data_IF_668273140680
#
_entry.id   IF_668273140680
#
_cell.length_a   1.000
_cell.length_b   1.000
_cell.length_c   1.000
_cell.angle_alpha   90.00
_cell.angle_beta   90.00
_cell.angle_gamma   90.00
#
_symmetry.space_group_name_H-M   'P 1'
#
loop_
_entity.id
_entity.type
_entity.pdbx_description
1 polymer ?
#
# COMPACT_ATOMS: atom_id res chain seq x y z
N UNK A 1 16.61 -13.29 2.91
CA UNK A 1 15.55 -13.92 1.97
C UNK A 1 15.42 -12.21 0.85
N UNK A 2 16.40 -12.37 -0.33
CA UNK A 2 15.80 -11.26 -1.58
C UNK A 2 14.54 -10.75 -2.22
N UNK A 3 14.09 -10.27 -1.48
CA UNK A 3 12.70 -10.28 -2.17
C UNK A 3 13.02 -9.11 -3.80
N UNK A 4 12.75 -10.29 -4.63
CA UNK A 4 12.45 -9.43 -6.30
C UNK A 4 11.03 -8.85 -6.18
N UNK A 5 11.17 -7.62 -6.16
CA UNK A 5 9.67 -6.92 -6.28
C UNK A 5 9.44 -6.69 -8.02
N UNK A 6 8.94 -6.74 -8.48
CA UNK A 6 8.13 -6.31 -10.03
C UNK A 6 7.74 -4.92 -9.94
N UNK A 7 8.41 -4.17 -10.89
CA UNK A 7 7.87 -2.76 -10.73
C UNK A 7 6.55 -2.41 -10.01
N UNK A 8 6.71 -1.38 -9.62
CA UNK A 8 5.67 -0.71 -8.97
C UNK A 8 4.94 -0.36 -9.73
N UNK A 9 3.60 -1.65 -10.30
CA UNK A 9 2.45 -1.11 -10.74
C UNK A 9 1.45 0.01 -10.05
N UNK A 10 1.03 -1.01 -8.91
CA UNK A 10 -0.17 -0.18 -7.71
C UNK A 10 0.27 -0.92 -6.22
N UNK A 11 0.73 0.07 -5.14
CA UNK A 11 0.85 -0.61 -4.17
C UNK A 11 0.15 -1.70 -3.68
N UNK A 12 -1.48 -1.45 -4.05
CA UNK A 12 -2.62 -2.48 -3.14
C UNK A 12 -2.25 -3.68 -3.88
N UNK A 13 -1.62 -3.78 -5.20
CA UNK A 13 -1.42 -5.50 -5.73
C UNK A 13 -0.11 -6.04 -5.29
N UNK A 14 1.21 -4.77 -4.99
CA UNK A 14 2.54 -5.17 -3.95
C UNK A 14 2.22 -5.86 -2.61
N UNK A 15 1.86 -4.93 -2.34
CA UNK A 15 0.86 -5.54 -0.26
C UNK A 15 0.22 -6.97 -0.40
N UNK A 16 -1.06 -7.08 -1.73
CA UNK A 16 -1.36 -8.29 -1.71
C UNK A 16 -0.59 -9.04 -2.21
N UNK A 17 0.53 -9.57 -3.27
CA UNK A 17 1.67 -10.39 -3.49
C UNK A 17 2.34 -10.59 -2.29
N UNK A 18 2.66 -9.81 -1.78
CA UNK A 18 3.54 -10.03 -0.19
C UNK A 18 2.95 -10.46 0.94
N UNK A 19 1.41 -10.55 1.02
CA UNK A 19 0.42 -11.16 1.37
C UNK A 19 0.03 -12.78 1.37
N UNK A 20 0.07 -13.24 -0.20
CA UNK A 20 0.12 -14.15 -0.99
C UNK A 20 1.40 -15.04 -0.61
N UNK A 21 2.76 -14.02 -0.73
CA UNK A 21 4.13 -15.14 -0.42
C UNK A 21 4.37 -15.63 1.23
N UNK A 22 3.86 -13.99 1.80
CA UNK A 22 3.83 -14.63 3.66
C UNK A 22 3.17 -15.95 3.69
N UNK A 23 1.68 -15.90 3.10
CA UNK A 23 0.82 -16.92 3.52
C UNK A 23 1.68 -18.58 2.75
N UNK A 24 1.99 -19.00 1.95
CA UNK A 24 3.14 -20.01 1.62
C UNK A 24 4.12 -20.39 2.44
N UNK A 25 3.80 -19.30 3.49
CA UNK A 25 5.31 -20.10 3.96
C UNK A 25 4.80 -20.22 5.82
N UNK A 26 5.07 -21.55 6.01
CA UNK A 26 4.68 -22.04 7.29
C UNK A 26 5.06 -22.19 7.96
N UNK A 27 6.44 -20.75 8.46
CA UNK A 27 6.86 -20.45 9.79
C UNK A 27 6.19 -19.15 9.82
N UNK A 28 5.09 -18.52 9.01
CA UNK A 28 4.74 -17.35 9.29
C UNK A 28 3.51 -17.45 9.62
N UNK A 29 2.81 -17.11 10.65
CA UNK A 29 1.20 -16.06 11.50
C UNK A 29 1.15 -15.02 10.33
N UNK A 30 -0.07 -15.47 9.11
CA UNK A 30 -0.61 -14.63 8.57
C UNK A 30 -1.56 -13.47 9.09
N UNK A 31 -1.64 -13.71 10.55
CA UNK A 31 -2.84 -13.70 11.10
C UNK A 31 -2.32 -12.11 12.04
N UNK A 32 -1.11 -12.48 11.90
CA UNK A 32 -0.20 -10.66 12.69
C UNK A 32 -0.26 -9.79 11.65
N UNK A 33 -0.36 -10.06 10.17
CA UNK A 33 -0.54 -9.26 9.00
C UNK A 33 -1.52 -8.45 8.51
N UNK A 34 -1.29 -7.38 8.26
CA UNK A 34 -2.24 -6.50 7.89
C UNK A 34 -2.49 -5.13 6.69
N UNK A 35 -3.03 -5.44 5.73
CA UNK A 35 -2.89 -4.42 4.51
C UNK A 35 -3.91 -3.05 5.20
N UNK A 36 -2.90 -2.38 5.36
CA UNK A 36 -3.29 -0.54 5.34
C UNK A 36 -3.64 0.11 4.41
N UNK A 37 -4.65 0.95 3.73
CA UNK A 37 -5.30 1.43 3.15
C UNK A 37 -4.86 2.90 3.57
N UNK A 38 -4.45 3.84 3.09
CA UNK A 38 -4.18 5.01 3.60
C UNK A 38 -4.70 6.45 2.40
N UNK A 39 -5.93 6.24 3.06
CA UNK A 39 -6.60 7.82 2.23
C UNK A 39 -7.11 8.90 2.63
N UNK A 40 -7.71 9.36 2.40
CA UNK A 40 -8.24 10.63 3.00
C UNK A 40 -9.82 10.97 1.82
N UNK A 41 -10.85 11.91 2.27
CA UNK A 41 -12.21 12.09 1.59
C UNK A 41 -11.60 12.84 0.16
N UNK A 42 -10.28 13.81 0.55
CA UNK A 42 -10.08 14.76 -0.39
C UNK A 42 -9.10 13.96 -1.82
N UNK A 43 -8.86 12.55 -1.49
CA UNK A 43 -7.69 11.36 -2.09
C UNK A 43 -6.31 12.51 -2.12
N UNK A 44 -6.12 13.40 -1.13
CA UNK A 44 -4.52 13.68 -0.70
C UNK A 44 -4.02 13.62 0.60
N UNK A 45 -3.38 12.51 0.49
CA UNK A 45 -2.58 12.21 1.57
C UNK A 45 -0.66 12.46 1.25
N UNK A 46 -0.14 12.74 2.28
CA UNK A 46 1.13 13.13 1.57
C UNK A 46 1.98 11.93 2.79
N UNK A 47 2.69 11.89 1.94
CA UNK A 47 4.07 10.95 2.66
C UNK A 47 5.26 10.96 2.45
N UNK A 48 5.96 11.09 3.05
CA UNK A 48 7.17 11.45 3.28
C UNK A 48 8.61 10.02 3.09
N UNK A 49 9.96 10.32 2.46
CA UNK A 49 10.80 9.58 2.37
C UNK A 49 10.09 8.65 1.31
N UNK A 50 9.58 9.21 0.35
CA UNK A 50 9.14 7.67 -0.78
C UNK A 50 10.02 7.96 -2.23
N UNK A 51 10.00 6.58 -2.51
CA UNK A 51 11.04 6.57 -3.81
C UNK A 51 11.19 7.63 -5.24
N UNK A 52 9.77 7.45 -5.31
CA UNK A 52 9.31 8.89 -6.53
C UNK A 52 9.82 9.90 -6.51
N UNK A 53 9.46 10.10 -5.21
CA UNK A 53 9.81 11.86 -5.20
C UNK A 53 11.20 11.92 -5.47
N UNK A 54 12.46 11.13 -4.66
CA UNK A 54 14.01 10.74 -4.96
C UNK A 54 14.01 10.90 -6.52
N UNK A 55 13.51 10.04 -7.11
CA UNK A 55 13.53 9.82 -8.83
C UNK A 55 13.47 10.82 -9.61
N UNK A 56 12.20 11.93 -9.14
CA UNK A 56 12.07 12.79 -9.89
C UNK A 56 12.74 14.07 -9.16
N UNK A 57 13.65 14.15 -7.98
CA UNK A 57 14.55 15.21 -7.66
C UNK A 57 14.34 16.05 -6.93
N UNK A 58 12.73 15.73 -6.04
CA UNK A 58 12.44 16.36 -5.24
C UNK A 58 13.02 16.42 -3.63
N UNK A 59 13.69 17.56 -3.05
CA UNK A 59 14.91 17.34 -1.72
C UNK A 59 13.98 16.86 -0.74
N UNK A 60 12.52 16.91 -0.77
CA UNK A 60 12.12 16.76 0.83
C UNK A 60 10.95 15.06 0.82
N UNK A 61 11.28 14.36 -0.35
CA UNK A 61 11.21 13.04 -0.21
C UNK A 61 9.54 13.25 -0.16
N UNK A 62 8.65 14.11 -0.61
CA UNK A 62 7.04 14.06 -0.35
C UNK A 62 6.18 13.51 -1.63
N UNK A 63 5.26 13.00 -1.54
CA UNK A 63 4.69 12.41 -2.54
C UNK A 63 3.31 12.72 -1.98
N UNK A 64 1.96 13.06 -2.81
CA UNK A 64 0.75 13.35 -2.69
C UNK A 64 0.52 12.52 -3.11
N UNK A 65 -0.50 11.28 -2.49
CA UNK A 65 -0.82 9.99 -3.08
C UNK A 65 -2.61 10.54 -3.02
N UNK A 66 -3.25 9.96 -4.19
CA UNK A 66 -4.61 9.86 -3.88
C UNK A 66 -5.22 8.61 -2.94
N UNK A 67 -4.63 7.60 -2.78
CA UNK A 67 -4.37 6.52 -1.76
C UNK A 67 -2.92 5.67 -2.11
N UNK A 68 -2.57 5.20 -0.88
CA UNK A 68 -0.90 4.57 -0.39
C UNK A 68 -1.70 2.99 -0.04
N UNK A 69 -0.68 1.94 -0.27
CA UNK A 69 -1.39 0.71 0.70
C UNK A 69 0.14 0.05 1.32
N UNK A 70 0.51 0.32 2.53
CA UNK A 70 1.31 -0.65 3.25
C UNK A 70 0.81 -1.84 3.77
N UNK A 71 1.45 -2.61 4.20
CA UNK A 71 1.61 -4.09 4.87
C UNK A 71 2.16 -3.54 6.23
N UNK A 72 1.51 -3.80 7.38
CA UNK A 72 2.06 -3.70 8.85
C UNK A 72 1.76 -5.61 9.49
N UNK A 73 3.01 -5.77 10.15
CA UNK A 73 2.93 -7.08 11.13
C UNK A 73 3.17 -6.43 12.47
N UNK A 74 1.66 -6.96 13.06
CA UNK A 74 2.12 -6.72 14.80
C UNK A 74 2.23 -8.29 15.34
N UNK A 75 3.85 -7.92 15.22
CA UNK A 75 4.02 -9.21 16.41
C UNK A 75 4.03 -9.16 17.42
N UNK A 76 4.64 -10.43 18.49
CA UNK A 76 4.43 -10.28 19.79
C UNK A 76 5.35 -9.06 20.64
N UNK A 77 6.30 -8.95 20.18
CA UNK A 77 7.43 -8.02 20.79
C UNK A 77 7.85 -5.98 19.39
N UNK A 78 7.53 -6.57 18.67
CA UNK A 78 7.79 -5.55 17.71
C UNK A 78 6.59 -5.59 16.76
N UNK A 79 6.32 -3.93 16.12
CA UNK A 79 4.89 -3.74 14.85
C UNK A 79 6.16 -3.19 13.85
N UNK A 80 6.19 -3.95 12.51
CA UNK A 80 6.83 -3.47 11.12
C UNK A 80 5.89 -3.23 10.24
N UNK A 81 6.38 -1.92 9.57
CA UNK A 81 5.88 -2.03 8.29
C UNK A 81 6.92 -2.44 6.86
N UNK A 82 5.77 -2.69 5.61
CA UNK A 82 6.65 -3.18 4.34
C UNK A 82 5.55 -2.18 3.87
N UNK A 83 6.02 -1.31 2.98
CA UNK A 83 6.46 -0.40 2.45
C UNK A 83 7.49 -0.29 1.17
N UNK A 84 7.06 -0.69 0.14
CA UNK A 84 7.90 -1.06 -1.40
C UNK A 84 8.53 0.76 -1.48
N UNK A 85 7.54 1.43 -1.34
CA UNK A 85 7.55 2.89 -1.86
C UNK A 85 8.37 3.56 -1.31
N UNK A 86 9.12 3.21 0.18
CA UNK A 86 9.51 3.91 1.43
C UNK A 86 11.16 3.98 1.00
N UNK A 87 11.49 5.01 1.12
CA UNK A 87 13.04 5.09 1.42
C UNK A 87 13.88 4.70 2.43
N UNK A 88 13.55 3.93 3.92
CA UNK A 88 13.50 3.12 4.94
C UNK A 88 14.04 2.20 4.89
N UNK A 89 14.28 1.30 5.72
CA UNK A 89 14.89 0.07 5.67
C UNK A 89 13.76 -0.82 5.25
N UNK A 90 13.71 -1.84 4.65
CA UNK A 90 12.69 -2.80 4.46
C UNK A 90 12.92 -3.93 5.10
N UNK A 91 12.03 -4.71 5.91
CA UNK A 91 11.12 -4.08 6.83
C UNK A 91 11.21 -2.42 7.33
N UNK A 92 10.56 -2.19 8.04
CA UNK A 92 10.99 -0.40 8.82
C UNK A 92 9.99 -0.86 10.00
N UNK A 93 10.94 -0.37 11.43
CA UNK A 93 9.72 0.03 12.70
C UNK A 93 9.13 0.57 12.92
N UNK A 94 7.93 0.32 13.01
CA UNK A 94 6.53 1.54 13.12
C UNK A 94 6.78 2.68 13.49
N UNK A 95 7.53 2.54 14.88
CA UNK A 95 7.87 4.44 15.50
C UNK A 95 7.95 4.94 14.45
N UNK A 96 9.07 4.61 13.89
CA UNK A 96 10.24 5.03 12.62
C UNK A 96 9.25 5.29 11.38
N UNK A 97 8.40 4.35 10.86
CA UNK A 97 7.81 4.85 9.97
C UNK A 97 6.89 6.01 10.25
N UNK A 98 5.91 5.64 11.21
CA UNK A 98 5.04 6.57 11.81
C UNK A 98 5.97 8.22 11.85
N UNK A 99 7.24 8.11 12.47
CA UNK A 99 7.93 9.51 12.65
C UNK A 99 8.39 10.26 11.55
N UNK A 100 8.97 8.83 10.57
CA UNK A 100 9.79 9.63 9.03
C UNK A 100 8.59 9.85 8.15
N UNK A 101 7.69 8.91 7.55
CA UNK A 101 6.98 8.63 6.42
C UNK A 101 5.51 9.33 6.59
N UNK A 102 4.80 9.07 7.72
CA UNK A 102 3.66 9.86 8.00
C UNK A 102 3.81 11.29 8.73
N UNK A 103 4.10 11.57 10.22
CA UNK A 103 4.57 12.79 10.65
C UNK A 103 3.43 12.95 11.51
N UNK A 104 3.27 14.15 11.80
CA UNK A 104 1.71 14.37 12.84
C UNK A 104 0.97 15.35 11.57
N UNK A 105 -0.27 14.63 11.99
CA UNK A 105 -1.38 15.56 10.95
C UNK A 105 -1.96 16.81 11.26
N UNK A 106 -1.11 17.28 12.79
CA UNK A 106 -1.40 18.31 13.36
C UNK A 106 -0.58 19.43 12.62
N UNK A 107 0.43 19.35 11.76
CA UNK A 107 1.05 19.90 11.04
C UNK A 107 0.74 20.43 9.43
N UNK A 108 -0.29 19.71 9.15
CA UNK A 108 -1.07 19.33 8.11
C UNK A 108 -2.34 19.95 7.85
N UNK A 109 -2.70 20.74 6.94
CA UNK A 109 -4.07 21.00 6.67
C UNK A 109 -4.45 19.89 6.90
N UNK A 110 -6.01 20.11 7.40
CA UNK A 110 -7.21 19.15 7.36
C UNK A 110 -7.77 18.61 6.16
N UNK A 111 -7.96 19.11 5.31
CA UNK A 111 -7.57 18.93 4.22
C UNK A 111 -6.64 17.37 4.09
N UNK A 112 -5.69 17.58 4.35
CA UNK A 112 -4.48 16.39 4.20
C UNK A 112 -4.42 15.50 5.11
N UNK A 113 -5.47 15.02 6.39
CA UNK A 113 -5.42 14.53 7.53
C UNK A 113 -5.81 13.19 6.85
N UNK A 114 -4.48 12.22 7.67
CA UNK A 114 -4.80 10.84 7.06
C UNK A 114 -5.63 9.75 7.71
N UNK A 115 -6.72 8.58 6.60
CA UNK A 115 -7.07 8.20 7.50
C UNK A 115 -6.93 6.60 7.05
N UNK A 116 -7.29 6.02 7.86
CA UNK A 116 -6.81 4.38 7.87
C UNK A 116 -7.09 2.89 8.03
N UNK A 117 -7.78 2.28 6.62
CA UNK A 117 -8.52 1.59 6.98
C UNK A 117 -7.59 -0.18 6.85
N UNK A 118 -7.51 -0.27 8.32
CA UNK A 118 -6.51 -1.72 8.81
C UNK A 118 -7.71 -3.11 8.04
N UNK A 119 -7.05 -3.85 7.67
CA UNK A 119 -7.84 -5.12 6.92
C UNK A 119 -6.91 -6.74 7.19
N UNK A 120 -7.11 -7.30 7.83
CA UNK A 120 -6.66 -8.60 8.47
C UNK A 120 -6.18 -9.04 6.77
N UNK A 121 -5.05 -9.61 6.88
CA UNK A 121 -4.25 -10.02 5.32
C UNK A 121 -4.79 -11.29 4.91
N UNK A 122 -5.40 -12.09 5.61
CA UNK A 122 -6.39 -13.59 5.12
C UNK A 122 -7.47 -12.73 4.42
N UNK A 123 -8.03 -11.81 5.22
CA UNK A 123 -9.63 -11.09 4.75
C UNK A 123 -8.49 -10.50 3.44
N UNK A 124 -8.13 -9.77 3.20
CA UNK A 124 -7.29 -9.35 2.19
C UNK A 124 -7.32 -9.81 1.07
N UNK A 125 -6.49 -11.09 1.36
CA UNK A 125 -6.31 -12.45 0.10
C UNK A 125 -7.52 -13.11 -0.66
N UNK A 126 -8.42 -12.91 0.17
CA UNK A 126 -9.86 -13.30 -0.22
C UNK A 126 -10.83 -12.49 -1.04
N UNK A 127 -10.78 -11.32 0.01
CA UNK A 127 -11.90 -10.66 -0.53
C UNK A 127 -11.57 -9.26 -1.53
N UNK A 128 -10.12 -9.10 -1.70
CA UNK A 128 -9.79 -8.01 -2.66
C UNK A 128 -9.82 -8.43 -3.81
N UNK A 129 -10.27 -7.38 -5.16
CA UNK A 129 -10.29 -7.52 -6.57
C UNK A 129 -10.05 -6.46 -7.24
N UNK A 130 -9.21 -5.90 -8.22
CA UNK A 130 -8.81 -4.76 -9.28
C UNK A 130 -8.76 -5.46 -10.58
N UNK A 131 -9.68 -4.66 -11.44
CA UNK A 131 -9.20 -4.76 -12.77
C UNK A 131 -8.34 -4.04 -13.34
N UNK A 132 -7.59 -3.11 -12.26
CA UNK A 132 -6.92 -2.09 -12.84
C UNK A 132 -7.00 -1.25 -13.82
N UNK A 133 -8.55 -0.83 -13.74
CA UNK A 133 -8.97 0.14 -14.95
C UNK A 133 -8.23 1.90 -14.53
N UNK A 134 -8.34 1.48 -13.29
CA UNK A 134 -7.83 3.10 -12.33
C UNK A 134 -6.74 3.31 -12.86
N UNK A 135 -5.65 2.10 -13.79
CA UNK A 135 -4.57 2.59 -14.15
C UNK A 135 -4.11 3.19 -15.30
N UNK A 136 -5.49 2.92 -16.45
CA UNK A 136 -5.46 3.73 -17.77
C UNK A 136 -5.97 5.04 -17.50
N UNK A 137 -5.44 5.83 -18.47
CA UNK A 137 -5.57 7.03 -18.96
C UNK A 137 -6.71 7.32 -19.99
N UNK A 138 -7.51 8.26 -19.86
CA UNK A 138 -8.19 8.54 -20.85
C UNK A 138 -8.47 7.65 -22.64
N UNK A 139 -7.29 8.06 -22.81
CA UNK A 139 -6.81 7.23 -24.63
C UNK A 139 -6.41 5.32 -24.55
N UNK A 140 -6.42 5.26 -23.33
CA UNK A 140 -7.00 3.57 -23.05
C UNK A 140 -5.15 2.91 -22.60
N UNK A 141 -4.09 4.12 -22.78
CA UNK A 141 -2.69 3.34 -22.62
C UNK A 141 -2.65 3.55 -21.24
N UNK A 142 -1.24 2.97 -20.46
CA UNK A 142 -1.44 2.27 -18.69
C UNK A 142 -0.70 3.99 -18.69
N UNK A 143 -0.71 4.64 -17.44
CA UNK A 143 -0.01 5.60 -16.46
C UNK A 143 1.61 4.65 -15.92
N UNK A 144 1.21 3.29 -15.73
CA UNK A 144 2.80 2.67 -16.10
C UNK A 144 2.48 1.38 -16.33
N UNK A 145 3.35 0.07 -17.09
CA UNK A 145 3.09 -1.02 -17.43
C UNK A 145 2.62 -1.79 -16.56
N UNK A 146 1.56 -2.58 -16.35
CA UNK A 146 1.01 -3.55 -15.53
C UNK A 146 1.75 -4.65 -15.37
N UNK A 147 1.69 -5.41 -14.38
CA UNK A 147 2.54 -6.56 -14.02
C UNK A 147 1.77 -7.95 -14.92
N UNK A 148 2.94 -9.03 -15.57
CA UNK A 148 2.91 -9.60 -16.51
C UNK A 148 1.94 -10.94 -15.85
N UNK A 149 0.91 -10.98 -14.80
CA UNK A 149 -0.13 -11.70 -14.27
C UNK A 149 -1.46 -11.01 -14.18
N UNK A 150 -2.12 -11.99 -14.19
CA UNK A 150 -3.82 -11.66 -14.36
C UNK A 150 -4.24 -10.60 -13.45
N UNK A 151 -5.19 -10.10 -13.36
CA UNK A 151 -5.67 -8.66 -12.42
C UNK A 151 -6.28 -10.22 -11.28
N UNK A 152 -5.90 -9.43 -10.25
CA UNK A 152 -6.63 -9.69 -8.92
C UNK A 152 -8.27 -10.19 -8.56
N UNK A 153 -8.47 -11.19 -8.22
CA UNK A 153 -10.33 -11.57 -7.99
C UNK A 153 -10.46 -11.81 -6.78
N UNK A 154 -11.36 -11.72 -6.20
CA UNK A 154 -11.86 -11.87 -5.42
C UNK A 154 -13.04 -13.40 -5.11
N UNK A 155 -12.98 -14.18 -4.42
CA UNK A 155 -13.90 -14.89 -3.82
C UNK A 155 -15.28 -15.30 -4.79
N UNK A 156 -15.93 -13.96 -4.69
CA UNK A 156 -17.26 -13.57 -4.69
C UNK A 156 -17.87 -13.43 -6.36
N UNK A 157 -17.07 -13.48 -7.09
CA UNK A 157 -16.57 -13.03 -8.52
C UNK A 157 -16.85 -11.54 -8.76
N UNK A 158 -16.81 -10.35 -7.93
CA UNK A 158 -16.55 -9.23 -7.98
C UNK A 158 -15.44 -8.85 -8.85
N UNK A 159 -15.11 -7.79 -9.71
CA UNK A 159 -13.97 -7.85 -10.73
C UNK A 159 -13.23 -6.56 -10.50
N UNK A 160 -13.49 -5.62 -10.07
CA UNK A 160 -13.60 -4.46 -9.19
C UNK A 160 -14.04 -3.86 -7.75
N UNK A 161 -13.34 -3.99 -6.44
CA UNK A 161 -14.16 -3.38 -5.73
C UNK A 161 -12.79 -2.73 -4.94
N UNK A 162 -11.81 -2.01 -5.32
CA UNK A 162 -10.63 -1.07 -5.16
C UNK A 162 -11.21 -0.24 -4.09
N UNK A 163 -12.55 0.74 -4.56
CA UNK A 163 -12.86 1.79 -4.51
C UNK A 163 -13.57 1.56 -2.96
N UNK A 164 -14.06 0.42 -2.65
CA UNK A 164 -14.09 0.06 -1.32
C UNK A 164 -13.33 -0.10 -0.19
N UNK A 165 -12.35 -0.43 -0.82
CA UNK A 165 -10.62 -0.47 0.29
C UNK A 165 -10.08 1.07 0.26
N UNK A 166 -10.11 1.71 -0.69
CA UNK A 166 -9.79 3.12 -0.69
C UNK A 166 -10.89 3.70 0.03
N UNK A 167 -12.06 3.52 -0.09
CA UNK A 167 -12.80 4.55 0.87
C UNK A 167 -12.85 4.11 2.42
N UNK A 168 -12.32 5.01 3.35
CA UNK A 168 -11.90 4.97 4.78
C UNK A 168 -12.84 5.45 5.40
N UNK A 169 -13.64 5.95 4.92
CA UNK A 169 -15.15 6.07 5.90
C UNK A 169 -15.87 4.84 6.29
#
# INVERSE_FOLDING_TARGET
MLFFFVNVFCSEENVWKLCEKLKKNNNIRIEEFYAVFVSNDQRLVPLFYQKSAIDEGFSDGKVIWDYHVILVQKGASEVNVFDMDCTLPFPSKFQLYCYFCLGSDQLLDPQFHRMFRVIPAEVYLTSFASDRRHMKKINGSWLKDPPPYEPIRCDSGLYDILFFFINVR
#
